data_IF_301943190908
#
_entry.id   IF_301943190908
#
_cell.length_a   1.000
_cell.length_b   1.000
_cell.length_c   1.000
_cell.angle_alpha   90.00
_cell.angle_beta   90.00
_cell.angle_gamma   90.00
#
_symmetry.space_group_name_H-M   'P 1'
#
loop_
_entity.id
_entity.type
_entity.pdbx_description
1 polymer ?
#
# COMPACT_ATOMS: atom_id res chain seq x y z
N UNK A 1 -11.84 -8.27 -9.54
CA UNK A 1 -10.98 -8.24 -8.57
C UNK A 1 -11.44 -8.69 -7.00
N UNK A 2 -10.22 -8.96 -6.09
CA UNK A 2 -10.41 -9.77 -4.96
C UNK A 2 -9.51 -9.28 -4.13
N UNK A 3 -9.93 -8.37 -2.91
CA UNK A 3 -9.58 -8.10 -1.80
C UNK A 3 -9.24 -9.14 -0.45
N UNK A 4 -7.71 -9.10 -0.25
CA UNK A 4 -7.68 -10.42 0.65
C UNK A 4 -7.10 -9.45 1.74
N UNK A 5 -7.58 -9.31 2.96
CA UNK A 5 -7.30 -8.64 4.36
C UNK A 5 -6.47 -9.58 4.81
N UNK A 6 -5.17 -8.80 5.06
CA UNK A 6 -3.99 -10.50 5.45
C UNK A 6 -3.07 -9.24 6.54
N UNK A 7 -1.94 -10.16 7.61
CA UNK A 7 -2.46 -11.49 7.38
C UNK A 7 -3.65 -11.38 8.63
N UNK A 8 -3.62 -12.97 9.74
CA UNK A 8 -4.67 -12.60 10.49
C UNK A 8 -4.89 -11.76 11.25
N UNK A 9 -5.70 -10.90 12.04
CA UNK A 9 -6.34 -10.04 12.57
C UNK A 9 -6.24 -8.69 11.56
N UNK A 10 -6.02 -8.65 10.54
CA UNK A 10 -6.11 -7.01 9.76
C UNK A 10 -7.86 -7.41 9.28
N UNK A 11 -8.40 -5.86 9.60
CA UNK A 11 -9.69 -6.29 8.44
C UNK A 11 -10.33 -6.98 9.20
N UNK A 12 -11.08 -7.43 8.62
CA UNK A 12 -12.11 -8.37 8.40
C UNK A 12 -11.32 -10.48 9.08
N UNK A 13 -10.32 -10.56 8.52
CA UNK A 13 -9.33 -11.43 8.70
C UNK A 13 -9.21 -11.79 10.05
N UNK A 14 -9.73 -12.89 10.55
CA UNK A 14 -9.55 -13.38 12.14
C UNK A 14 -8.75 -14.74 12.83
N UNK A 15 -8.61 -14.98 13.79
CA UNK A 15 -8.09 -15.99 14.11
C UNK A 15 -8.77 -16.26 15.17
N UNK A 16 -9.34 -15.55 16.79
CA UNK A 16 -10.36 -16.04 17.49
C UNK A 16 -11.04 -14.46 17.91
N UNK A 17 -12.55 -14.87 17.69
CA UNK A 17 -13.45 -13.48 17.94
C UNK A 17 -13.55 -13.45 19.15
N UNK A 18 -13.28 -12.08 19.38
CA UNK A 18 -13.74 -12.43 21.09
C UNK A 18 -14.43 -10.52 20.83
N UNK A 19 -15.49 -10.99 22.40
CA UNK A 19 -16.32 -9.45 22.23
C UNK A 19 -15.21 -8.64 22.83
N UNK A 20 -14.90 -7.54 22.34
CA UNK A 20 -14.25 -6.36 22.68
C UNK A 20 -14.78 -5.11 22.60
N UNK A 21 -14.11 -3.90 22.92
CA UNK A 21 -14.35 -2.31 21.98
C UNK A 21 -12.89 -1.89 21.64
N UNK A 22 -13.26 -0.51 20.50
CA UNK A 22 -12.42 -0.66 19.95
C UNK A 22 -11.84 1.00 20.95
N UNK A 23 -10.75 1.29 21.83
CA UNK A 23 -9.86 2.36 21.92
C UNK A 23 -10.13 3.43 21.38
N UNK A 24 -10.11 4.83 21.93
CA UNK A 24 -9.86 5.98 21.03
C UNK A 24 -8.12 5.71 20.45
N UNK A 25 -7.10 5.38 21.52
CA UNK A 25 -5.70 4.58 21.09
C UNK A 25 -6.05 3.76 19.46
N UNK A 26 -7.01 3.51 19.14
CA UNK A 26 -7.39 2.59 18.20
C UNK A 26 -7.04 0.68 18.71
N UNK A 27 -6.74 0.59 20.31
CA UNK A 27 -6.24 -0.92 20.58
C UNK A 27 -7.67 -1.12 20.75
N UNK A 28 -7.48 -2.91 20.73
CA UNK A 28 -8.75 -3.72 20.73
C UNK A 28 -8.65 -4.08 22.44
N UNK A 29 -9.64 -3.66 22.98
CA UNK A 29 -9.88 -4.16 24.57
C UNK A 29 -11.01 -5.03 24.66
N UNK A 30 -10.37 -6.24 24.58
CA UNK A 30 -10.91 -7.47 25.60
C UNK A 30 -12.30 -7.73 26.44
N UNK A 31 -13.70 -7.73 26.19
CA UNK A 31 -14.07 -8.01 27.37
C UNK A 31 -14.44 -9.27 27.66
N UNK A 32 -14.81 -9.39 29.10
CA UNK A 32 -15.07 -10.71 29.75
C UNK A 32 -16.42 -11.83 28.97
N UNK A 33 -17.57 -10.25 28.69
CA UNK A 33 -18.66 -11.33 28.04
C UNK A 33 -18.99 -10.62 27.19
N UNK A 34 -20.43 -9.82 26.40
CA UNK A 34 -21.04 -9.16 25.56
C UNK A 34 -21.27 -7.89 26.12
N UNK A 35 -21.70 -7.55 27.67
CA UNK A 35 -21.82 -6.70 28.20
C UNK A 35 -20.65 -5.26 27.55
N UNK A 36 -21.06 -4.07 26.87
CA UNK A 36 -20.92 -3.19 26.61
C UNK A 36 -20.18 -2.21 27.89
N UNK A 37 -19.14 -1.63 28.39
CA UNK A 37 -19.10 -0.72 29.59
C UNK A 37 -19.22 0.55 29.14
N UNK A 38 -19.99 1.26 30.31
CA UNK A 38 -20.52 2.73 29.83
C UNK A 38 -19.25 4.09 29.49
N UNK A 39 -18.15 3.03 30.21
CA UNK A 39 -16.87 4.04 29.50
C UNK A 39 -15.98 3.89 28.09
N UNK A 40 -16.54 2.66 27.25
CA UNK A 40 -16.43 2.51 26.04
C UNK A 40 -16.83 3.52 24.65
N UNK A 41 -15.29 3.83 24.10
CA UNK A 41 -16.43 4.64 23.11
C UNK A 41 -17.61 4.45 22.46
N UNK A 42 -18.12 5.79 21.73
CA UNK A 42 -19.83 5.24 21.44
C UNK A 42 -19.65 4.34 20.11
N UNK A 43 -20.93 3.18 20.10
CA UNK A 43 -20.53 2.78 18.62
C UNK A 43 -19.09 1.54 18.63
N UNK A 44 -18.01 1.81 19.59
CA UNK A 44 -16.95 0.93 19.89
C UNK A 44 -17.34 -0.54 19.98
N UNK A 45 -17.92 -1.28 20.87
CA UNK A 45 -18.28 -2.13 21.26
C UNK A 45 -19.16 -2.85 19.99
N UNK A 46 -18.25 -4.27 19.92
CA UNK A 46 -18.96 -5.32 19.13
C UNK A 46 -17.55 -6.63 19.29
N UNK A 47 -17.47 -7.51 18.38
CA UNK A 47 -16.58 -8.90 17.90
C UNK A 47 -15.28 -8.39 17.12
N UNK A 48 -14.41 -8.58 17.82
CA UNK A 48 -13.08 -7.85 17.28
C UNK A 48 -11.98 -9.54 16.86
N UNK A 49 -11.17 -9.48 16.13
CA UNK A 49 -9.85 -10.55 16.44
C UNK A 49 -9.00 -10.03 17.50
N UNK A 50 -9.51 -11.25 18.57
CA UNK A 50 -8.06 -10.98 19.76
C UNK A 50 -6.79 -10.82 18.99
N UNK A 51 -6.32 -10.06 19.99
CA UNK A 51 -5.11 -9.18 19.68
C UNK A 51 -4.14 -9.68 20.20
N UNK A 52 -3.43 -11.02 19.67
CA UNK A 52 -2.48 -11.83 20.42
C UNK A 52 -1.04 -11.74 18.98
N UNK A 53 -0.22 -11.29 18.95
CA UNK A 53 0.96 -11.77 18.40
C UNK A 53 1.32 -13.07 17.71
N UNK A 54 1.06 -14.05 18.95
CA UNK A 54 1.80 -14.96 18.59
C UNK A 54 0.14 -16.34 17.79
N UNK A 55 -0.64 -15.31 17.32
CA UNK A 55 -1.85 -15.72 16.27
C UNK A 55 -2.06 -14.93 15.13
N UNK A 56 -0.57 -14.64 14.67
CA UNK A 56 -0.07 -13.71 13.47
C UNK A 56 1.13 -14.27 12.64
N UNK A 57 1.23 -14.21 11.67
CA UNK A 57 2.46 -14.10 10.87
C UNK A 57 2.88 -13.00 11.26
N UNK A 58 4.24 -12.99 11.98
CA UNK A 58 5.72 -12.14 12.36
C UNK A 58 6.30 -11.52 11.58
N UNK A 59 6.53 -11.71 10.03
CA UNK A 59 7.23 -11.56 9.18
C UNK A 59 6.64 -11.64 7.74
N UNK A 60 7.09 -10.95 6.63
CA UNK A 60 6.47 -10.98 5.46
C UNK A 60 7.06 -12.86 4.67
N UNK A 61 8.02 -12.83 5.10
CA UNK A 61 8.33 -14.65 4.86
C UNK A 61 7.44 -15.43 5.23
N UNK A 62 7.12 -15.37 6.46
CA UNK A 62 6.26 -16.54 7.59
C UNK A 62 4.81 -15.49 6.70
N UNK A 63 4.39 -15.23 6.30
CA UNK A 63 2.59 -14.10 5.72
C UNK A 63 3.02 -15.06 4.17
N UNK A 64 3.88 -15.21 3.74
CA UNK A 64 3.40 -15.64 2.18
C UNK A 64 3.02 -17.23 2.39
N UNK A 65 3.40 -18.09 2.86
CA UNK A 65 2.54 -19.24 2.75
C UNK A 65 1.24 -19.57 3.16
N UNK A 66 1.23 -18.68 4.28
CA UNK A 66 -0.30 -18.13 4.47
C UNK A 66 -1.29 -17.96 3.35
N UNK A 67 -0.62 -16.65 2.83
CA UNK A 67 -1.53 -16.21 1.66
C UNK A 67 -1.63 -17.44 0.63
N UNK A 68 -0.06 -17.59 0.43
CA UNK A 68 -0.61 -19.30 -0.79
C UNK A 68 -1.57 -19.84 -0.80
N UNK A 69 -1.64 -20.69 0.43
CA UNK A 69 -2.89 -21.42 1.10
C UNK A 69 -3.97 -20.69 1.30
N UNK A 70 -4.38 -19.76 1.54
CA UNK A 70 -5.82 -19.00 0.81
C UNK A 70 -6.04 -18.71 -0.44
N UNK A 71 -5.21 -18.47 -1.07
CA UNK A 71 -4.82 -18.51 -2.62
C UNK A 71 -5.68 -20.19 -3.02
N UNK A 72 -5.05 -20.81 -2.40
CA UNK A 72 -5.36 -22.75 -2.98
C UNK A 72 -6.53 -23.19 -2.89
N UNK A 73 -6.80 -22.57 -1.29
CA UNK A 73 -8.47 -22.53 -0.68
C UNK A 73 -9.56 -21.96 -1.59
N UNK A 74 -9.38 -20.70 -1.83
CA UNK A 74 -10.35 -19.77 -3.06
C UNK A 74 -10.11 -20.48 -4.30
N UNK A 75 -9.01 -20.89 -5.07
CA UNK A 75 -9.10 -21.64 -5.92
C UNK A 75 -9.36 -22.62 -6.27
N UNK A 76 -9.46 -23.50 -5.12
CA UNK A 76 -10.12 -24.99 -4.93
C UNK A 76 -11.32 -24.99 -4.97
N UNK A 77 -12.27 -23.74 -4.39
CA UNK A 77 -13.92 -23.76 -4.09
C UNK A 77 -14.51 -23.03 -5.20
N UNK A 78 -13.65 -22.46 -5.83
CA UNK A 78 -13.84 -21.16 -6.97
C UNK A 78 -13.26 -21.17 -8.04
N UNK A 79 -13.28 -22.50 -8.86
CA UNK A 79 -12.09 -22.50 -9.92
C UNK A 79 -12.21 -22.45 -11.01
N UNK A 80 -13.41 -20.89 -11.57
CA UNK A 80 -13.80 -20.14 -12.25
C UNK A 80 -13.03 -19.03 -12.59
N UNK A 81 -12.53 -19.15 -11.34
CA UNK A 81 -11.56 -17.91 -10.91
C UNK A 81 -10.05 -17.54 -11.04
N UNK A 82 -9.91 -18.94 -11.65
CA UNK A 82 -8.39 -19.60 -11.86
C UNK A 82 -8.40 -19.57 -13.19
N UNK A 83 -9.22 -19.64 -14.36
CA UNK A 83 -9.11 -19.63 -15.58
C UNK A 83 -8.07 -18.95 -16.24
N UNK A 84 -8.06 -17.67 -15.97
CA UNK A 84 -7.34 -16.53 -17.41
C UNK A 84 -5.99 -15.70 -16.64
N UNK A 85 -5.37 -16.58 -15.79
CA UNK A 85 -4.11 -16.13 -15.13
C UNK A 85 -4.71 -15.25 -13.65
N UNK A 86 -3.45 -14.99 -12.80
CA UNK A 86 -3.57 -14.09 -12.14
C UNK A 86 -2.50 -13.33 -11.80
N UNK A 87 -3.13 -11.77 -11.44
CA UNK A 87 -2.92 -10.94 -11.36
C UNK A 87 -2.63 -10.42 -10.14
N UNK A 88 -1.18 -10.03 -9.37
CA UNK A 88 -1.22 -9.70 -7.83
C UNK A 88 -0.89 -8.11 -7.97
N UNK A 89 -1.85 -6.77 -6.97
CA UNK A 89 -1.52 -5.76 -6.71
C UNK A 89 -1.76 -5.41 -5.36
N UNK A 90 -0.13 -4.68 -4.98
CA UNK A 90 -0.52 -4.05 -3.88
C UNK A 90 0.14 -2.65 -3.29
N UNK A 91 0.26 -2.42 -2.50
CA UNK A 91 0.68 -1.00 -2.61
C UNK A 91 1.39 -0.61 -1.00
N UNK A 92 2.44 0.20 -0.55
CA UNK A 92 3.28 0.83 0.70
C UNK A 92 4.19 -0.21 0.89
N UNK A 93 4.09 -0.79 2.25
CA UNK A 93 4.42 -2.34 2.64
C UNK A 93 4.38 -3.66 1.81
N UNK A 94 2.81 -3.24 1.06
CA UNK A 94 3.21 -4.20 -0.17
C UNK A 94 4.26 -4.47 -1.25
N UNK A 95 5.49 -3.24 -1.26
CA UNK A 95 6.22 -3.29 -1.63
C UNK A 95 7.63 -4.84 -1.11
N UNK A 96 6.96 -4.99 -0.30
CA UNK A 96 7.54 -6.37 1.03
C UNK A 96 6.73 -7.57 0.84
N UNK A 97 5.55 -7.82 0.76
CA UNK A 97 4.15 -8.52 -0.13
C UNK A 97 4.44 -9.11 -1.61
N UNK A 98 4.54 -8.01 -1.97
CA UNK A 98 4.52 -7.99 -3.54
C UNK A 98 5.56 -9.00 -4.07
N UNK A 99 7.10 -8.57 -4.17
CA UNK A 99 7.88 -9.52 -4.42
C UNK A 99 8.14 -10.70 -3.88
N UNK A 100 7.72 -11.43 -2.24
CA UNK A 100 8.03 -12.24 -1.91
C UNK A 100 6.73 -13.13 -2.13
N UNK A 101 5.92 -12.82 -2.02
CA UNK A 101 4.32 -13.68 -1.94
C UNK A 101 4.14 -13.79 -3.23
N UNK A 102 5.19 -13.35 -4.80
CA UNK A 102 4.94 -13.69 -5.57
C UNK A 102 6.09 -14.42 -5.73
N UNK A 103 6.88 -14.76 -5.78
CA UNK A 103 8.29 -15.26 -5.69
C UNK A 103 8.30 -16.66 -5.11
N UNK A 104 7.28 -16.79 -3.66
CA UNK A 104 6.99 -17.86 -2.98
C UNK A 104 6.00 -18.78 -4.08
N UNK A 105 4.63 -18.18 -4.54
CA UNK A 105 3.88 -18.77 -5.40
C UNK A 105 4.59 -18.99 -6.79
N UNK A 106 5.72 -18.77 -7.45
CA UNK A 106 5.91 -19.35 -8.23
C UNK A 106 6.73 -20.63 -8.27
N UNK A 107 7.70 -20.36 -6.72
CA UNK A 107 8.43 -21.68 -6.32
C UNK A 107 7.36 -22.67 -5.47
N UNK A 108 6.18 -22.50 -5.38
CA UNK A 108 5.14 -24.00 -4.59
C UNK A 108 4.71 -24.31 -6.69
N UNK A 109 4.38 -23.48 -7.32
CA UNK A 109 4.33 -23.95 -8.84
C UNK A 109 4.95 -24.85 -9.53
N UNK A 110 6.76 -24.53 -9.00
CA UNK A 110 7.75 -25.42 -9.68
C UNK A 110 7.73 -26.85 -8.89
N UNK A 111 7.24 -26.78 -7.86
CA UNK A 111 7.38 -28.31 -6.99
C UNK A 111 6.10 -29.44 -7.14
N UNK A 112 5.47 -28.97 -8.11
CA UNK A 112 4.47 -29.99 -8.75
C UNK A 112 3.86 -30.56 -7.93
N UNK A 113 3.37 -29.61 -6.74
CA UNK A 113 2.63 -30.70 -5.47
C UNK A 113 1.34 -31.36 -5.69
N UNK A 114 1.21 -32.50 -5.52
CA UNK A 114 -0.07 -33.27 -6.09
C UNK A 114 -1.26 -32.63 -5.46
N UNK A 115 -2.39 -32.24 -5.91
CA UNK A 115 -3.79 -31.78 -5.52
C UNK A 115 -3.73 -30.54 -5.52
N UNK A 116 -2.88 -29.43 -5.36
CA UNK A 116 -2.00 -28.09 -5.43
C UNK A 116 -2.95 -27.40 -6.77
N UNK A 117 -2.94 -26.31 -6.92
CA UNK A 117 -3.78 -25.49 -8.16
C UNK A 117 -2.21 -24.81 -8.55
N UNK A 118 -2.24 -25.05 -9.70
CA UNK A 118 -1.16 -24.01 -9.98
C UNK A 118 -1.75 -23.17 -10.36
N UNK A 119 -1.00 -21.55 -9.83
CA UNK A 119 -1.38 -20.32 -9.91
C UNK A 119 -0.50 -19.61 -11.34
N UNK A 120 -1.07 -19.33 -12.42
CA UNK A 120 -0.77 -18.95 -13.28
C UNK A 120 -0.46 -17.13 -13.18
N UNK A 121 0.29 -16.97 -12.50
CA UNK A 121 0.78 -15.51 -12.18
C UNK A 121 0.96 -14.88 -13.66
N UNK A 122 0.57 -13.70 -13.86
CA UNK A 122 0.94 -13.31 -15.16
C UNK A 122 1.50 -11.91 -14.79
N UNK A 123 1.24 -10.72 -14.00
CA UNK A 123 0.96 -9.30 -13.62
C UNK A 123 1.37 -9.36 -11.80
N UNK A 124 2.33 -8.45 -11.34
CA UNK A 124 2.59 -7.79 -10.33
C UNK A 124 2.87 -6.70 -10.54
N UNK A 125 1.55 -6.21 -9.60
CA UNK A 125 1.66 -4.36 -9.69
C UNK A 125 1.98 -3.38 -8.40
N UNK A 126 2.71 -2.96 -8.20
CA UNK A 126 3.26 -2.44 -7.44
C UNK A 126 3.09 -1.01 -6.78
N UNK A 127 2.28 -0.09 -6.00
CA UNK A 127 2.38 1.54 -5.92
C UNK A 127 2.90 1.54 -4.85
N UNK A 128 3.70 2.87 -4.70
CA UNK A 128 4.18 3.35 -3.22
C UNK A 128 4.60 2.23 -2.73
N UNK A 129 5.73 1.52 -2.91
CA UNK A 129 6.40 0.41 -2.69
C UNK A 129 7.17 0.28 -1.49
N UNK A 130 7.11 -0.03 -0.18
CA UNK A 130 8.60 0.15 0.50
C UNK A 130 9.23 -1.73 0.40
N UNK A 131 10.63 -1.63 -0.34
CA UNK A 131 11.43 -2.66 -0.68
C UNK A 131 12.39 -3.00 0.34
N UNK A 132 13.60 -1.96 -0.31
CA UNK A 132 14.73 -1.84 0.46
C UNK A 132 14.89 -0.91 1.54
N UNK A 133 15.05 -0.56 2.55
CA UNK A 133 15.03 0.25 3.76
C UNK A 133 16.38 0.71 3.62
N UNK A 134 17.72 0.31 2.85
CA UNK A 134 18.72 1.40 2.80
C UNK A 134 19.00 2.20 1.60
N UNK A 135 18.18 1.42 0.88
CA UNK A 135 18.27 2.24 -0.72
C UNK A 135 16.69 3.69 0.18
N UNK A 136 15.52 2.85 0.53
CA UNK A 136 14.55 4.20 1.04
C UNK A 136 14.95 4.76 1.94
N UNK A 137 15.11 4.59 2.95
CA UNK A 137 15.49 5.61 3.84
C UNK A 137 16.76 6.60 3.73
N UNK A 138 17.13 6.46 2.39
CA UNK A 138 18.46 7.61 1.24
C UNK A 138 17.40 8.96 0.67
N UNK A 139 16.02 7.60 0.28
CA UNK A 139 15.27 8.56 -0.29
C UNK A 139 14.84 10.01 0.21
N UNK A 140 14.14 9.29 1.46
CA UNK A 140 13.27 10.88 2.44
C UNK A 140 14.52 11.78 2.26
N UNK A 141 15.91 12.03 2.70
CA UNK A 141 16.69 13.29 2.66
C UNK A 141 17.02 13.99 1.46
N UNK A 142 17.04 13.10 -0.07
CA UNK A 142 16.99 13.53 -0.95
C UNK A 142 15.59 14.35 -1.69
N UNK A 143 14.59 13.49 -1.05
CA UNK A 143 13.42 14.37 -1.12
C UNK A 143 12.80 15.71 -0.39
N UNK A 144 13.51 15.43 0.49
CA UNK A 144 13.49 16.81 1.43
C UNK A 144 14.23 18.06 1.63
N UNK A 145 15.61 17.86 1.39
CA UNK A 145 16.34 18.19 1.39
C UNK A 145 17.23 18.60 0.13
N UNK A 146 17.83 17.50 -0.43
CA UNK A 146 18.44 17.43 -1.67
C UNK A 146 18.39 16.39 -2.80
N UNK A 147 18.54 15.96 -3.83
CA UNK A 147 18.09 17.30 -5.17
C UNK A 147 16.19 18.12 -4.50
N UNK A 148 15.78 17.48 -3.58
CA UNK A 148 14.67 18.08 -3.44
C UNK A 148 13.17 17.54 -4.00
N UNK A 149 12.13 17.55 -3.46
CA UNK A 149 11.12 16.93 -4.24
C UNK A 149 10.30 17.62 -5.39
N UNK A 150 9.52 17.35 -6.37
CA UNK A 150 8.89 18.28 -7.02
C UNK A 150 8.00 19.32 -7.36
N UNK A 151 7.71 19.92 -5.85
CA UNK A 151 6.89 20.62 -5.86
C UNK A 151 7.50 22.11 -4.94
N UNK A 152 8.76 22.03 -5.81
CA UNK A 152 9.26 23.11 -5.47
C UNK A 152 9.44 23.56 -3.72
N UNK A 153 9.26 23.23 -2.65
CA UNK A 153 8.91 22.66 -1.59
C UNK A 153 10.29 22.44 -0.67
N UNK A 154 11.18 23.73 -0.04
CA UNK A 154 12.23 23.32 0.84
C UNK A 154 11.98 23.29 2.34
N UNK A 155 11.31 22.47 3.14
CA UNK A 155 10.88 23.06 4.30
C UNK A 155 12.09 23.33 5.48
N UNK A 156 13.33 22.84 5.49
CA UNK A 156 13.90 22.40 6.34
C UNK A 156 15.21 23.85 6.26
N UNK A 157 15.73 24.14 7.14
CA UNK A 157 16.52 24.90 7.38
C UNK A 157 17.75 24.25 7.47
N UNK A 158 19.23 24.90 7.62
CA UNK A 158 20.36 24.24 7.81
C UNK A 158 20.85 23.30 8.57
N UNK A 159 19.64 23.86 10.14
CA UNK A 159 20.43 22.93 11.46
C UNK A 159 19.33 21.79 11.08
N UNK A 160 18.16 21.40 10.80
CA UNK A 160 17.42 20.70 10.41
C UNK A 160 17.96 19.77 9.67
N UNK A 161 18.18 20.14 8.50
CA UNK A 161 19.03 19.70 7.30
C UNK A 161 20.40 18.88 7.79
N UNK A 162 20.77 19.30 8.42
CA UNK A 162 22.57 18.97 9.17
C UNK A 162 21.89 17.78 9.95
N UNK A 163 21.24 18.11 11.26
CA UNK A 163 20.71 16.93 11.21
C UNK A 163 20.17 15.92 10.95
N UNK A 164 18.90 15.73 10.08
CA UNK A 164 18.75 14.67 9.64
C UNK A 164 19.70 13.78 8.88
N UNK A 165 20.79 14.77 7.81
CA UNK A 165 21.95 14.13 7.31
C UNK A 165 23.17 13.73 7.96
N UNK A 166 22.51 13.78 9.27
CA UNK A 166 23.68 13.20 11.08
C UNK A 166 23.04 12.15 10.78
N UNK A 167 21.67 11.87 11.40
CA UNK A 167 20.47 10.87 11.51
C UNK A 167 20.73 9.78 10.46
N UNK A 168 20.64 9.98 9.23
CA UNK A 168 20.69 9.26 8.55
C UNK A 168 21.89 8.44 7.65
N UNK A 169 23.07 9.62 7.40
CA UNK A 169 25.01 9.26 7.05
C UNK A 169 25.95 9.20 8.27
N UNK A 170 25.45 9.39 9.47
CA UNK A 170 26.17 9.93 10.62
C UNK A 170 26.74 8.21 11.19
N UNK A 171 28.58 8.26 11.95
CA UNK A 171 28.73 6.92 11.94
C UNK A 171 28.02 6.41 13.67
N UNK A 172 27.44 5.12 13.60
CA UNK A 172 26.49 4.31 14.10
C UNK A 172 24.78 5.22 13.60
N UNK A 173 24.10 5.73 13.15
CA UNK A 173 23.16 6.31 13.12
C UNK A 173 22.51 4.75 11.95
N UNK A 174 21.06 5.30 11.07
CA UNK A 174 20.50 4.98 10.47
C UNK A 174 20.91 4.12 9.39
N UNK A 175 22.01 4.51 8.27
CA UNK A 175 22.23 3.43 7.47
C UNK A 175 23.25 3.06 8.35
N UNK A 176 24.14 2.78 8.77
CA UNK A 176 25.35 2.10 9.74
C UNK A 176 24.52 0.45 10.25
N UNK A 177 23.17 0.96 11.36
CA UNK A 177 22.75 -0.01 11.85
C UNK A 177 21.60 -0.81 10.89
N UNK A 178 21.16 -0.08 9.69
CA UNK A 178 20.56 -1.05 8.94
C UNK A 178 21.32 -1.97 7.95
N UNK A 179 22.46 -1.78 7.72
CA UNK A 179 23.45 -2.48 7.05
C UNK A 179 24.17 -3.77 8.27
N UNK A 180 24.34 -2.83 9.53
CA UNK A 180 24.23 -4.13 10.77
C UNK A 180 23.21 -5.10 10.64
N UNK A 181 21.81 -5.38 10.48
CA UNK A 181 20.68 -5.63 10.55
C UNK A 181 21.13 -6.25 9.56
N UNK A 182 21.47 -6.13 8.03
CA UNK A 182 21.75 -6.86 6.97
C UNK A 182 22.83 -7.90 7.56
N UNK A 183 23.63 -7.38 7.64
CA UNK A 183 24.70 -8.33 7.93
C UNK A 183 24.42 -9.35 9.16
N UNK A 184 24.00 -9.16 10.13
CA UNK A 184 23.92 -9.96 11.20
C UNK A 184 22.42 -10.82 11.12
N UNK A 185 21.69 -10.84 10.81
CA UNK A 185 20.09 -11.00 9.95
C UNK A 185 19.60 -11.14 11.71
N UNK A 186 20.16 -10.50 12.68
CA UNK A 186 19.53 -10.74 14.21
C UNK A 186 18.54 -9.66 14.48
N UNK A 187 17.00 -10.05 14.73
CA UNK A 187 15.79 -9.53 15.35
C UNK A 187 15.72 -8.57 15.85
N UNK A 188 16.60 -8.04 17.27
CA UNK A 188 16.77 -7.27 17.88
C UNK A 188 17.72 -6.14 17.52
N UNK A 189 19.01 -6.59 16.44
CA UNK A 189 19.49 -5.39 15.66
C UNK A 189 18.51 -4.99 14.63
N UNK A 190 18.01 -5.37 14.19
CA UNK A 190 16.76 -4.71 12.51
C UNK A 190 16.18 -3.99 13.04
N UNK A 191 14.98 -4.89 14.31
CA UNK A 191 14.41 -3.75 15.54
C UNK A 191 15.17 -2.43 15.47
N UNK A 192 16.29 -2.65 16.16
CA UNK A 192 16.88 -1.48 16.78
C UNK A 192 17.20 -0.60 15.44
N UNK A 193 17.56 -1.26 14.48
CA UNK A 193 17.64 0.11 13.34
C UNK A 193 16.23 0.77 12.67
N UNK A 194 15.78 -0.57 12.47
CA UNK A 194 14.05 0.12 12.54
C UNK A 194 13.58 0.99 13.06
N UNK A 195 13.39 1.49 14.20
CA UNK A 195 13.15 2.12 15.35
C UNK A 195 13.65 3.42 14.94
N UNK A 196 15.26 3.39 15.12
CA UNK A 196 15.80 4.31 14.75
C UNK A 196 15.77 4.90 13.89
N UNK A 197 15.54 4.28 12.96
CA UNK A 197 15.54 5.13 11.38
C UNK A 197 14.13 5.49 10.93
N UNK A 198 13.37 4.94 11.73
CA UNK A 198 11.64 5.30 11.49
C UNK A 198 11.78 6.58 12.74
N UNK A 199 12.17 6.78 13.60
CA UNK A 199 11.86 7.60 14.29
C UNK A 199 12.90 8.92 14.01
N UNK A 200 14.10 9.08 13.73
CA UNK A 200 14.87 9.75 13.92
C UNK A 200 15.09 10.16 11.91
N UNK A 201 15.24 9.30 11.36
CA UNK A 201 14.92 9.95 9.70
C UNK A 201 13.28 10.23 9.09
N UNK A 202 12.68 9.55 9.45
CA UNK A 202 11.21 9.50 8.55
C UNK A 202 10.44 10.18 9.50
N UNK A 203 10.29 9.74 10.79
CA UNK A 203 9.17 10.95 11.43
C UNK A 203 9.64 12.54 11.52
N UNK A 204 10.80 12.85 10.99
CA UNK A 204 10.98 14.14 10.97
C UNK A 204 10.31 14.80 10.20
N UNK A 205 9.64 14.50 9.55
CA UNK A 205 8.86 15.47 8.33
C UNK A 205 7.52 15.47 8.85
N UNK A 206 6.93 14.50 9.85
CA UNK A 206 5.49 15.18 10.17
C UNK A 206 6.07 15.87 11.30
N UNK A 207 7.12 15.39 12.33
CA UNK A 207 7.45 16.21 13.98
C UNK A 207 7.66 17.68 14.05
N UNK A 208 8.48 17.83 12.73
CA UNK A 208 8.87 19.41 12.37
C UNK A 208 8.03 20.01 11.59
N UNK A 209 7.48 19.45 10.31
CA UNK A 209 6.41 20.43 9.50
C UNK A 209 5.17 20.34 9.85
N UNK A 210 4.16 19.43 10.35
CA UNK A 210 3.10 19.25 10.50
C UNK A 210 2.25 18.76 8.90
N UNK A 211 2.89 18.12 8.20
CA UNK A 211 2.50 18.03 6.99
C UNK A 211 2.50 16.57 7.34
N UNK A 212 1.53 16.11 6.01
CA UNK A 212 0.98 14.62 6.18
C UNK A 212 2.31 13.85 5.41
N UNK A 213 2.64 12.77 5.29
CA UNK A 213 3.29 12.20 5.34
C UNK A 213 2.83 11.17 3.61
N UNK A 214 2.25 11.35 3.69
CA UNK A 214 0.92 10.13 2.48
C UNK A 214 0.78 11.29 1.30
N UNK A 215 0.67 12.75 1.28
CA UNK A 215 0.20 13.51 0.54
C UNK A 215 1.38 14.56 1.31
N UNK A 216 2.45 15.06 0.88
CA UNK A 216 3.26 16.59 1.04
C UNK A 216 2.51 17.47 0.51
N UNK A 217 1.47 17.86 -0.30
CA UNK A 217 0.96 19.19 -0.17
C UNK A 217 0.03 19.37 0.76
N UNK A 218 -0.08 18.29 1.54
CA UNK A 218 -1.46 18.79 2.68
C UNK A 218 -0.73 18.94 4.24
N UNK A 219 -1.70 19.76 5.03
CA UNK A 219 -1.13 19.89 6.63
C UNK A 219 -1.89 19.06 7.19
N UNK A 220 -1.39 18.69 8.51
CA UNK A 220 -1.99 18.02 9.21
C UNK A 220 -3.32 18.63 10.10
N UNK A 221 -4.81 18.07 10.61
CA UNK A 221 -5.17 16.47 9.90
C UNK A 221 -5.34 16.92 8.12
N UNK A 222 -5.00 15.49 7.80
CA UNK A 222 -5.46 15.49 6.21
C UNK A 222 -7.03 14.90 6.25
N UNK A 223 -7.58 15.48 5.52
CA UNK A 223 -9.09 14.84 4.73
C UNK A 223 -9.02 13.76 4.11
N UNK A 224 -7.98 13.90 3.22
CA UNK A 224 -7.40 12.38 2.14
C UNK A 224 -6.64 11.43 2.67
N UNK A 225 -7.10 9.94 2.03
CA UNK A 225 -7.95 9.71 1.21
C UNK A 225 -9.60 9.93 2.37
N UNK A 226 -10.46 9.70 2.25
CA UNK A 226 -11.84 9.71 3.35
C UNK A 226 -11.39 8.49 3.57
N UNK A 227 -11.87 8.45 5.27
CA UNK A 227 -11.56 7.50 6.22
C UNK A 227 -13.16 6.88 6.70
N UNK A 228 -14.41 7.50 6.19
CA UNK A 228 -15.62 6.92 6.63
C UNK A 228 -16.03 5.99 6.23
N UNK A 229 -15.00 5.09 5.33
CA UNK A 229 -15.30 3.70 5.04
C UNK A 229 -15.12 2.58 5.82
N UNK A 230 -14.87 2.71 7.37
CA UNK A 230 -14.32 1.97 8.20
C UNK A 230 -15.86 2.34 8.97
N UNK A 231 -16.12 3.18 9.21
CA UNK A 231 -17.69 3.26 9.74
C UNK A 231 -18.50 3.05 8.81
N UNK A 232 -18.34 2.85 7.68
CA UNK A 232 -19.62 2.21 7.03
C UNK A 232 -19.27 0.51 6.77
N UNK A 233 -18.22 0.23 7.15
CA UNK A 233 -17.85 -1.21 6.71
C UNK A 233 -18.66 -2.01 8.57
N UNK A 234 -18.18 -1.43 9.59
CA UNK A 234 -18.70 -1.44 10.63
C UNK A 234 -20.49 -1.19 11.05
N UNK A 235 -21.32 -0.93 9.83
CA UNK A 235 -22.47 -0.82 10.02
C UNK A 235 -23.44 -2.56 10.52
N UNK A 236 -24.26 -2.98 10.72
CA UNK A 236 -25.04 -4.22 10.63
C UNK A 236 -25.56 -4.62 9.82
N UNK A 237 -25.86 -3.68 8.73
CA UNK A 237 -25.84 -4.25 7.32
C UNK A 237 -25.69 -4.26 6.50
N UNK A 238 -24.13 -4.05 6.64
CA UNK A 238 -23.45 -4.11 5.74
C UNK A 238 -22.44 -5.74 6.30
N UNK A 239 -22.09 -5.76 7.20
CA UNK A 239 -21.47 -7.05 7.78
C UNK A 239 -22.52 -7.95 7.62
N UNK A 240 -23.43 -7.70 8.18
CA UNK A 240 -24.39 -9.36 7.42
C UNK A 240 -24.77 -8.99 6.28
N UNK A 241 -24.39 -8.54 5.37
CA UNK A 241 -24.50 -8.61 4.08
C UNK A 241 -23.22 -9.11 2.85
N UNK A 242 -21.92 -9.40 3.97
CA UNK A 242 -20.65 -9.43 3.41
C UNK A 242 -20.68 -10.55 4.46
N UNK A 243 -21.28 -11.20 5.26
CA UNK A 243 -20.76 -12.50 5.74
C UNK A 243 -19.63 -12.08 7.13
N UNK A 244 -19.81 -10.65 7.31
CA UNK A 244 -18.51 -10.38 8.39
C UNK A 244 -19.25 -11.08 9.81
N UNK A 245 -17.86 -11.99 10.04
CA UNK A 245 -18.22 -12.10 11.88
C UNK A 245 -17.44 -11.38 12.94
N UNK A 246 -16.53 -10.89 12.51
CA UNK A 246 -16.20 -9.44 13.07
C UNK A 246 -16.10 -8.10 12.96
N UNK A 247 -16.33 -6.93 13.38
CA UNK A 247 -15.47 -5.92 12.85
C UNK A 247 -14.46 -5.63 12.58
N UNK A 248 -14.35 -4.79 11.23
CA UNK A 248 -13.38 -4.47 10.90
C UNK A 248 -12.42 -3.13 11.34
N UNK A 249 -11.19 -3.74 11.34
CA UNK A 249 -10.54 -3.08 12.71
C UNK A 249 -9.03 -2.98 12.51
N UNK A 250 -7.62 -2.50 12.64
CA UNK A 250 -6.66 -2.67 12.65
C UNK A 250 -6.01 -3.36 13.65
N UNK A 251 -5.55 -3.73 13.99
CA UNK A 251 -4.99 -4.18 15.61
C UNK A 251 -3.36 -4.33 15.32
N UNK A 252 -3.45 -3.25 17.04
CA UNK A 252 -1.25 -3.42 17.23
C UNK A 252 -0.86 -4.55 17.10
N UNK A 253 -1.30 -5.32 17.15
CA UNK A 253 -0.75 -7.30 17.27
C UNK A 253 -0.12 -7.53 16.20
N UNK A 254 -0.56 -6.79 14.88
CA UNK A 254 0.18 -7.31 13.46
C UNK A 254 1.26 -6.61 13.86
N UNK A 255 0.90 -5.14 13.51
CA UNK A 255 2.54 -4.60 13.89
C UNK A 255 3.57 -4.65 14.58
N UNK A 256 3.25 -4.95 16.07
CA UNK A 256 4.06 -5.66 17.12
C UNK A 256 4.45 -7.22 16.87
N UNK A 257 3.96 -7.69 16.27
CA UNK A 257 4.89 -9.14 16.06
C UNK A 257 5.78 -8.97 14.48
N UNK A 258 5.75 -7.59 13.60
CA UNK A 258 6.16 -7.47 12.56
C UNK A 258 7.31 -6.65 13.07
N UNK A 259 7.50 -6.02 13.80
CA UNK A 259 8.40 -5.03 14.49
C UNK A 259 9.34 -5.85 15.86
N UNK A 260 8.52 -6.56 16.33
CA UNK A 260 9.45 -8.32 17.00
C UNK A 260 10.73 -8.50 16.04
N UNK A 261 10.86 -8.51 14.20
CA UNK A 261 11.82 -9.22 14.00
C UNK A 261 12.47 -8.50 13.24
N UNK A 262 12.07 -6.55 13.53
CA UNK A 262 12.47 -5.54 12.33
C UNK A 262 12.04 -5.78 11.12
N UNK A 263 10.72 -6.78 10.65
CA UNK A 263 10.67 -6.73 9.45
C UNK A 263 10.67 -5.27 8.47
N UNK A 264 10.25 -4.28 8.74
CA UNK A 264 10.06 -3.57 8.19
C UNK A 264 11.87 -2.43 7.54
N UNK A 265 12.21 -2.49 8.46
CA UNK A 265 13.88 -2.07 8.51
C UNK A 265 14.77 -3.45 8.04
N UNK A 266 14.42 -4.92 7.39
CA UNK A 266 15.40 -5.23 7.48
C UNK A 266 15.31 -5.70 6.27
N UNK A 267 16.38 -5.88 5.22
CA UNK A 267 16.72 -6.02 3.59
C UNK A 267 16.42 -7.62 3.59
N UNK A 268 15.50 -8.21 2.95
CA UNK A 268 14.60 -9.38 2.57
C UNK A 268 15.07 -10.25 1.33
N UNK A 269 15.79 -9.63 0.07
CA UNK A 269 15.73 -10.01 -1.01
C UNK A 269 14.66 -9.35 -1.85
N UNK A 270 13.76 -8.53 -1.98
CA UNK A 270 12.90 -7.90 -2.28
C UNK A 270 13.13 -7.41 -3.87
N UNK A 271 14.11 -6.58 -4.43
CA UNK A 271 15.06 -6.41 -5.42
C UNK A 271 15.20 -7.80 -6.09
N UNK A 272 16.13 -9.04 -5.63
CA UNK A 272 15.84 -10.20 -6.05
C UNK A 272 14.69 -10.65 -6.62
N UNK A 273 14.04 -10.87 -5.59
CA UNK A 273 12.82 -11.44 -5.90
C UNK A 273 12.01 -11.10 -7.03
N UNK A 274 11.98 -9.61 -7.68
CA UNK A 274 11.62 -8.86 -8.77
C UNK A 274 12.01 -9.80 -10.33
N UNK A 275 13.54 -9.86 -9.84
CA UNK A 275 14.45 -10.25 -10.90
C UNK A 275 13.46 -11.40 -11.33
N UNK A 276 13.73 -12.41 -10.32
CA UNK A 276 13.60 -13.80 -10.37
C UNK A 276 12.15 -13.74 -11.46
N UNK A 277 10.92 -12.79 -10.50
CA UNK A 277 9.74 -12.67 -10.97
C UNK A 277 9.83 -12.29 -12.99
N UNK A 278 10.48 -11.65 -13.13
CA UNK A 278 10.52 -11.04 -14.51
C UNK A 278 11.25 -12.55 -15.09
N UNK A 279 12.78 -13.18 -14.56
CA UNK A 279 12.98 -14.67 -15.27
C UNK A 279 11.78 -15.38 -15.72
N UNK A 280 10.56 -15.55 -14.50
CA UNK A 280 9.31 -16.06 -14.60
C UNK A 280 8.66 -16.04 -15.60
N UNK A 281 9.12 -14.83 -16.47
CA UNK A 281 7.83 -14.20 -17.88
C UNK A 281 6.49 -13.62 -17.11
N UNK A 282 6.96 -12.63 -15.76
CA UNK A 282 6.17 -12.30 -15.19
C UNK A 282 6.21 -10.54 -15.70
N UNK A 283 5.03 -9.92 -15.86
CA UNK A 283 5.24 -8.39 -16.20
C UNK A 283 4.91 -7.71 -14.76
N UNK A 284 5.93 -6.99 -14.37
CA UNK A 284 6.37 -6.25 -13.36
C UNK A 284 6.46 -5.15 -13.47
N UNK A 285 5.36 -4.12 -12.75
CA UNK A 285 4.70 -2.92 -12.97
C UNK A 285 4.80 -2.03 -11.64
N UNK A 286 6.08 -1.18 -11.43
CA UNK A 286 5.82 -0.51 -10.57
C UNK A 286 5.51 1.13 -10.89
N UNK A 287 5.11 1.24 -10.14
CA UNK A 287 4.57 3.13 -9.58
C UNK A 287 4.64 3.45 -8.39
N UNK A 288 4.93 5.15 -8.34
CA UNK A 288 4.65 5.69 -7.25
C UNK A 288 3.93 7.32 -7.46
N UNK A 289 3.43 7.79 -6.89
CA UNK A 289 2.97 9.27 -6.84
C UNK A 289 4.12 10.16 -6.00
N UNK A 290 4.07 11.18 -6.96
CA UNK A 290 5.18 12.21 -6.57
C UNK A 290 4.77 12.81 -5.14
N UNK A 291 4.00 13.25 -4.77
CA UNK A 291 3.49 13.75 -3.78
C UNK A 291 3.84 13.13 -1.97
N UNK A 292 4.00 11.37 -2.64
CA UNK A 292 3.98 10.81 -1.24
C UNK A 292 5.81 11.39 -0.82
N UNK A 293 5.86 11.25 0.68
CA UNK A 293 6.95 11.11 1.03
C UNK A 293 7.62 10.09 1.88
N UNK A 294 6.32 9.16 1.92
CA UNK A 294 6.57 8.02 2.69
C UNK A 294 7.20 6.58 1.54
N UNK A 295 6.83 6.36 0.59
CA UNK A 295 6.94 5.85 -0.31
C UNK A 295 7.28 6.38 -0.97
N UNK A 296 7.99 7.65 -1.50
CA UNK A 296 8.63 8.46 -2.17
C UNK A 296 8.80 7.63 -3.83
N UNK A 297 8.41 8.54 -5.02
CA UNK A 297 8.94 7.92 -6.00
C UNK A 297 10.62 7.80 -6.52
N UNK A 298 11.35 9.13 -5.78
CA UNK A 298 12.76 9.10 -5.60
C UNK A 298 13.32 7.52 -5.35
N UNK A 299 13.04 7.30 -4.33
CA UNK A 299 13.53 5.38 -3.25
C UNK A 299 12.83 4.39 -4.58
N UNK A 300 11.45 5.13 -4.81
CA UNK A 300 10.94 3.50 -5.92
C UNK A 300 12.01 3.57 -7.34
N UNK A 301 12.26 4.78 -8.31
CA UNK A 301 12.98 4.71 -8.99
C UNK A 301 14.88 3.82 -8.77
N UNK A 302 14.90 4.75 -7.66
CA UNK A 302 16.12 3.71 -7.48
C UNK A 302 16.19 2.50 -7.45
N UNK A 303 15.12 1.72 -6.77
CA UNK A 303 14.60 0.54 -6.58
C UNK A 303 14.48 -0.23 -7.93
N UNK A 304 13.70 0.32 -8.93
CA UNK A 304 13.27 0.18 -10.22
C UNK A 304 14.88 -0.01 -10.75
N UNK A 305 15.73 0.89 -10.95
CA UNK A 305 17.08 0.61 -11.42
C UNK A 305 18.06 -0.64 -10.90
N UNK A 306 17.83 -0.59 -9.61
CA UNK A 306 18.98 -1.51 -8.84
C UNK A 306 18.38 -2.94 -9.31
N UNK A 307 16.45 -3.35 -9.56
CA UNK A 307 16.24 -4.52 -10.59
C UNK A 307 17.30 -4.79 -11.58
N UNK A 308 17.52 -3.86 -12.46
CA UNK A 308 18.96 -4.03 -13.75
C UNK A 308 17.51 -5.28 -14.43
N UNK A 309 16.98 -4.66 -14.80
CA UNK A 309 15.99 -5.45 -15.70
C UNK A 309 16.60 -5.59 -16.85
N UNK A 310 16.65 -6.19 -18.10
CA UNK A 310 17.63 -6.43 -19.01
C UNK A 310 16.83 -5.12 -20.32
N UNK A 311 17.52 -4.39 -20.67
CA UNK A 311 17.38 -3.34 -21.41
C UNK A 311 16.33 -1.87 -20.70
N UNK A 312 16.52 -2.04 -19.01
CA UNK A 312 15.85 -0.92 -18.66
C UNK A 312 16.46 0.03 -18.21
N UNK A 313 18.40 -0.08 -18.13
CA UNK A 313 19.59 1.12 -18.31
C UNK A 313 19.31 2.13 -19.03
N UNK A 314 19.12 1.41 -20.54
CA UNK A 314 18.81 2.03 -21.93
C UNK A 314 17.26 2.69 -22.15
N UNK A 315 16.19 2.22 -21.44
CA UNK A 315 15.19 2.78 -21.80
C UNK A 315 15.26 4.43 -21.42
N UNK A 316 14.56 4.96 -21.55
CA UNK A 316 14.16 6.70 -21.66
C UNK A 316 12.99 6.48 -20.71
N UNK A 317 12.55 8.20 -20.10
CA UNK A 317 11.29 8.52 -19.81
C UNK A 317 10.03 9.07 -20.64
N UNK A 318 9.02 8.41 -20.92
CA UNK A 318 8.18 9.00 -22.07
C UNK A 318 6.77 9.05 -21.02
N UNK A 319 5.63 10.28 -21.55
CA UNK A 319 4.80 10.78 -20.81
C UNK A 319 3.60 9.48 -20.90
N UNK A 320 3.18 9.42 -19.64
CA UNK A 320 2.02 8.44 -19.67
C UNK A 320 0.84 9.18 -20.27
N UNK A 321 0.62 8.83 -21.57
CA UNK A 321 -0.90 9.72 -22.15
C UNK A 321 -1.86 8.42 -21.55
N UNK A 322 -2.80 8.89 -21.53
CA UNK A 322 -4.39 8.95 -21.10
C UNK A 322 -5.38 9.62 -21.97
N UNK A 323 -6.92 8.72 -21.95
CA UNK A 323 -7.52 9.31 -22.42
C UNK A 323 -7.86 10.54 -22.99
N UNK A 324 -7.83 11.11 -21.34
CA UNK A 324 -8.06 12.96 -21.81
C UNK A 324 -7.56 13.81 -21.88
N UNK A 325 -6.32 13.14 -22.86
CA UNK A 325 -5.19 14.00 -23.16
C UNK A 325 -4.25 14.61 -22.77
N UNK A 326 -4.29 13.65 -21.46
CA UNK A 326 -3.47 14.87 -20.11
C UNK A 326 -1.99 13.31 -20.11
N UNK A 327 -1.23 14.25 -19.89
CA UNK A 327 -0.14 13.75 -19.27
C UNK A 327 0.06 13.38 -17.91
N UNK A 328 -0.63 12.08 -17.18
CA UNK A 328 -0.62 12.27 -15.73
C UNK A 328 0.48 11.54 -14.91
N UNK A 329 1.91 11.81 -15.85
CA UNK A 329 3.17 10.77 -15.55
C UNK A 329 4.26 10.71 -16.32
N UNK A 330 5.14 10.22 -16.11
CA UNK A 330 5.91 9.43 -16.94
C UNK A 330 6.59 7.90 -16.72
N UNK A 331 6.50 7.27 -17.31
CA UNK A 331 7.04 5.95 -17.69
C UNK A 331 8.32 5.48 -17.93
N UNK A 332 9.32 4.26 -17.46
CA UNK A 332 10.09 4.34 -18.23
C UNK A 332 10.24 2.60 -18.01
N UNK A 333 10.04 2.32 -19.41
CA UNK A 333 9.71 0.59 -19.78
C UNK A 333 10.67 -0.12 -20.30
N UNK A 334 11.27 -1.38 -19.93
CA UNK A 334 11.58 -2.12 -20.97
C UNK A 334 11.45 -3.88 -21.08
N UNK A 335 10.71 -3.95 -22.28
CA UNK A 335 9.90 -4.96 -21.97
C UNK A 335 8.68 -5.33 -20.79
N UNK A 336 8.91 -6.50 -20.38
CA UNK A 336 7.30 -6.49 -18.99
C UNK A 336 7.87 -5.92 -17.61
N UNK A 337 9.16 -5.03 -17.85
CA UNK A 337 9.43 -4.10 -16.60
C UNK A 337 9.35 -2.90 -16.95
N UNK A 338 8.60 -1.96 -15.90
CA UNK A 338 8.38 -0.65 -15.98
C UNK A 338 8.35 -0.26 -14.53
N UNK A 339 9.01 1.00 -14.30
CA UNK A 339 8.48 2.40 -13.62
C UNK A 339 7.79 3.32 -14.32
N UNK A 340 6.89 3.58 -13.07
CA UNK A 340 5.99 4.88 -13.47
C UNK A 340 6.14 5.86 -12.30
N UNK A 341 6.32 6.92 -12.67
CA UNK A 341 6.01 8.18 -12.00
C UNK A 341 4.87 8.83 -12.25
N UNK A 342 3.95 8.85 -10.81
CA UNK A 342 2.38 9.61 -11.08
C UNK A 342 2.47 10.85 -10.82
N UNK A 343 1.90 11.83 -11.44
CA UNK A 343 1.86 12.97 -10.87
C UNK A 343 0.78 13.30 -10.03
N UNK A 344 1.12 14.30 -9.70
CA UNK A 344 -0.15 15.08 -8.39
C UNK A 344 -0.53 13.99 -7.49
N UNK A 345 -0.14 13.32 -7.52
CA UNK A 345 -0.25 11.97 -6.54
C UNK A 345 0.50 11.37 -5.15
N UNK A 346 -0.78 11.66 -3.66
CA UNK A 346 0.06 10.78 -3.14
C UNK A 346 -0.20 9.58 -2.77
N UNK A 347 -0.03 8.99 -1.57
CA UNK A 347 0.26 7.25 -1.24
C UNK A 347 -0.88 6.69 -1.87
N UNK A 348 -1.79 6.82 -1.69
CA UNK A 348 -2.85 5.94 -2.27
C UNK A 348 -3.13 6.62 -3.47
N UNK A 349 -2.42 6.28 -4.80
CA UNK A 349 -1.97 6.95 -6.21
C UNK A 349 -3.94 6.38 -7.03
N UNK A 350 -4.71 5.38 -6.64
CA UNK A 350 -5.86 5.46 -7.19
C UNK A 350 -6.74 6.35 -6.83
N UNK A 351 -6.82 6.74 -5.79
CA UNK A 351 -7.87 8.03 -4.76
C UNK A 351 -7.48 9.33 -5.80
N UNK A 352 -5.80 9.75 -5.64
CA UNK A 352 -5.81 10.83 -6.45
C UNK A 352 -5.38 11.12 -7.81
N UNK A 353 -5.58 10.15 -9.24
CA UNK A 353 -5.66 9.71 -10.06
C UNK A 353 -6.35 8.57 -10.46
N UNK A 354 -7.83 8.23 -10.51
CA UNK A 354 -8.08 7.04 -10.65
C UNK A 354 -7.80 7.15 -12.13
N UNK A 355 -7.84 7.82 -13.20
CA UNK A 355 -8.53 7.38 -14.54
C UNK A 355 -6.73 7.28 -15.30
N UNK A 356 -6.17 7.77 -14.26
CA UNK A 356 -4.58 7.03 -14.70
C UNK A 356 -4.00 6.01 -14.33
N UNK A 357 -4.41 5.21 -13.24
CA UNK A 357 -4.36 4.52 -12.68
C UNK A 357 -5.17 3.28 -13.02
N UNK A 358 -6.58 3.61 -13.59
CA UNK A 358 -7.37 2.42 -13.88
C UNK A 358 -6.61 1.90 -15.42
N UNK A 359 -6.24 3.00 -16.36
CA UNK A 359 -5.65 2.72 -17.35
C UNK A 359 -4.28 2.24 -17.51
N UNK A 360 -3.62 2.74 -16.32
CA UNK A 360 -2.26 1.71 -16.25
C UNK A 360 -2.38 0.47 -15.72
N UNK A 361 -3.10 0.19 -14.65
CA UNK A 361 -3.46 -1.20 -14.43
C UNK A 361 -4.50 -1.91 -15.74
N UNK A 362 -4.81 -1.46 -16.18
CA UNK A 362 -5.65 -1.95 -17.54
C UNK A 362 -4.28 -2.62 -18.25
N UNK A 363 -3.55 -1.32 -18.93
CA UNK A 363 -2.15 -1.98 -19.31
C UNK A 363 -1.50 -3.24 -19.04
N UNK A 364 -1.01 -3.09 -17.63
CA UNK A 364 -0.53 -3.92 -17.34
C UNK A 364 -0.87 -5.01 -17.10
N UNK A 365 -2.24 -5.40 -17.19
CA UNK A 365 -2.89 -6.55 -17.16
C UNK A 365 -3.24 -7.16 -18.16
N UNK A 366 -3.26 -6.21 -19.44
CA UNK A 366 -3.17 -6.64 -20.60
C UNK A 366 -1.92 -7.27 -21.38
N UNK A 367 -0.83 -6.82 -20.50
CA UNK A 367 0.70 -6.95 -21.20
C UNK A 367 0.87 -5.61 -22.36
N UNK A 368 0.01 -4.74 -22.23
CA UNK A 368 0.51 -3.64 -23.32
C UNK A 368 1.57 -2.48 -22.66
N UNK A 369 2.09 -2.00 -23.77
CA UNK A 369 2.90 -0.98 -23.46
C UNK A 369 2.30 0.46 -22.06
N UNK A 370 3.12 0.02 -21.09
CA UNK A 370 2.26 1.15 -20.64
C UNK A 370 2.32 3.02 -20.88
N UNK A 371 2.99 3.21 -21.93
CA UNK A 371 3.32 4.57 -22.41
C UNK A 371 1.66 5.21 -22.88
N UNK A 372 1.45 4.03 -23.75
CA UNK A 372 0.00 4.63 -24.83
C UNK A 372 -0.81 3.33 -24.79
N UNK A 373 -0.37 1.98 -23.92
CA UNK A 373 -1.47 1.14 -24.07
C UNK A 373 -1.92 0.22 -25.58
N UNK A 374 -1.43 0.83 -26.62
CA UNK A 374 -1.78 0.74 -27.78
C UNK A 374 -0.90 -0.58 -28.52
N UNK A 375 0.06 -1.06 -28.60
CA UNK A 375 1.08 -2.22 -28.49
C UNK A 375 1.26 -2.68 -27.24
N UNK A 376 1.21 -4.23 -28.36
CA UNK A 376 1.71 -5.26 -27.13
C UNK A 376 3.11 -5.26 -26.87
N UNK A 377 3.05 -5.73 -25.34
CA UNK A 377 5.00 -5.33 -24.88
C UNK A 377 5.51 -6.89 -25.56
N UNK A 378 6.78 -6.99 -26.53
CA UNK A 378 7.47 -7.33 -26.94
C UNK A 378 8.96 -7.49 -25.79
N UNK A 379 9.55 -8.70 -25.69
CA UNK A 379 10.83 -8.39 -25.00
C UNK A 379 12.05 -7.29 -25.78
N UNK A 380 12.00 -6.70 -27.03
CA UNK A 380 12.91 -5.19 -27.95
C UNK A 380 12.12 -4.56 -27.53
N UNK A 381 10.74 -4.12 -26.98
CA UNK A 381 10.09 -3.14 -26.34
C UNK A 381 11.25 -2.25 -25.18
N UNK A 382 10.78 -1.07 -25.64
CA UNK A 382 11.49 0.42 -24.75
C UNK A 382 10.58 1.64 -24.97
N UNK A 383 10.30 2.04 -24.03
CA UNK A 383 10.07 3.55 -23.57
C UNK A 383 11.65 4.30 -24.40
N UNK A 384 11.29 5.69 -25.21
CA UNK A 384 12.39 6.61 -25.30
C UNK A 384 12.03 7.70 -24.73
N UNK A 385 13.23 8.35 -24.49
CA UNK A 385 13.56 9.99 -23.62
C UNK A 385 14.14 10.27 -22.86
N UNK A 386 14.03 11.15 -22.00
CA UNK A 386 15.51 11.40 -21.04
C UNK A 386 15.36 10.15 -20.14
N UNK A 387 17.02 10.00 -19.93
CA UNK A 387 17.17 8.95 -18.61
C UNK A 387 16.51 9.03 -17.10
N UNK A 388 15.64 10.56 -17.05
CA UNK A 388 15.32 11.08 -15.54
C UNK A 388 14.36 11.54 -16.02
N UNK A 389 13.21 11.29 -14.78
CA UNK A 389 11.89 12.08 -15.44
C UNK A 389 11.85 14.05 -14.32
N UNK A 390 12.38 15.13 -15.04
CA UNK A 390 12.92 16.03 -14.84
C UNK A 390 11.48 17.01 -14.29
N UNK A 391 10.21 16.91 -14.78
CA UNK A 391 8.86 17.52 -14.58
C UNK A 391 8.70 17.79 -13.05
N UNK A 392 8.93 19.29 -12.62
CA UNK A 392 8.08 19.53 -11.61
C UNK A 392 6.98 20.02 -11.97
N UNK A 393 6.50 19.93 -10.60
CA UNK A 393 4.75 20.46 -10.36
C UNK A 393 4.83 21.87 -9.92
N UNK A 394 5.55 22.17 -9.28
CA UNK A 394 5.91 23.07 -7.90
C UNK A 394 4.73 23.30 -7.30
N UNK A 395 4.44 24.39 -6.75
CA UNK A 395 4.00 24.71 -5.63
C UNK A 395 1.96 24.66 -5.50
N UNK A 396 1.85 24.95 -6.52
CA UNK A 396 0.80 25.26 -6.86
C UNK A 396 -0.36 24.26 -6.53
N UNK A 397 -0.67 23.38 -6.20
CA UNK A 397 -1.19 22.37 -5.47
C UNK A 397 -0.98 21.98 -3.65
N UNK A 398 -0.03 22.65 -3.80
CA UNK A 398 0.56 22.65 -1.87
C UNK A 398 -0.39 23.80 -1.16
N UNK A 399 -1.03 22.55 0.01
CA UNK A 399 -1.70 24.03 0.77
C UNK A 399 -0.96 24.16 1.78
N UNK A 400 -1.44 25.41 2.31
CA UNK A 400 -0.80 26.67 3.82
C UNK A 400 -1.70 26.87 4.68
N UNK A 401 -3.49 25.96 4.46
CA UNK A 401 -4.38 26.08 5.75
C UNK A 401 -4.57 24.83 6.11
N UNK A 402 -4.65 24.32 6.86
CA UNK A 402 -5.47 22.24 7.70
C UNK A 402 -6.97 22.84 6.99
N UNK A 403 -7.06 21.85 5.83
CA UNK A 403 -8.42 22.03 5.35
C UNK A 403 -9.46 20.97 6.00
N UNK A 404 -10.47 21.38 5.64
CA UNK A 404 -11.94 21.38 6.35
C UNK A 404 -11.86 19.95 6.21
N UNK A 405 -12.36 18.66 7.50
CA UNK A 405 -12.44 18.10 7.14
C UNK A 405 -13.95 17.04 6.00
N UNK A 406 -14.69 17.97 6.07
CA UNK A 406 -15.74 17.67 4.56
C UNK A 406 -15.16 18.20 3.48
N UNK A 407 -14.11 18.31 2.86
CA UNK A 407 -14.09 19.46 1.84
C UNK A 407 -13.86 17.92 0.70
N UNK A 408 -14.22 17.75 -0.26
CA UNK A 408 -13.78 16.94 -1.14
C UNK A 408 -12.57 17.01 -1.99
N UNK A 409 -12.26 16.13 -2.78
CA UNK A 409 -10.78 15.90 -3.65
C UNK A 409 -10.84 16.35 -4.83
N UNK A 410 -10.61 17.23 -5.88
CA UNK A 410 -11.10 17.38 -7.31
C UNK A 410 -10.02 16.73 -7.90
N UNK A 411 -10.12 15.56 -8.73
CA UNK A 411 -9.03 15.14 -9.65
C UNK A 411 -8.88 15.82 -10.73
N UNK A 412 -9.56 16.38 -11.34
CA UNK A 412 -9.20 16.99 -12.63
C UNK A 412 -8.15 18.46 -12.35
N UNK A 413 -8.34 18.84 -10.95
CA UNK A 413 -7.10 20.12 -10.48
C UNK A 413 -6.38 19.85 -9.51
N UNK A 414 -6.05 18.80 -8.87
CA UNK A 414 -5.75 17.99 -8.02
C UNK A 414 -5.41 19.04 -6.61
N UNK A 415 -6.66 19.83 -6.32
CA UNK A 415 -6.73 20.63 -5.31
C UNK A 415 -7.94 20.37 -4.08
N UNK A 416 -7.89 20.69 -3.49
CA UNK A 416 -9.39 20.71 -2.59
C UNK A 416 -10.40 21.35 -3.07
N UNK A 417 -11.65 20.44 -3.42
CA UNK A 417 -13.03 20.77 -4.09
C UNK A 417 -13.69 21.69 -2.84
N UNK A 418 -15.05 21.41 -3.46
CA UNK A 418 -15.93 21.89 -2.96
C UNK A 418 -16.51 21.16 -1.28
N UNK A 419 -16.97 21.71 -0.27
CA UNK A 419 -17.25 20.79 1.01
C UNK A 419 -18.39 19.83 0.32
N UNK A 420 -18.39 18.49 0.81
CA UNK A 420 -19.82 17.88 0.69
C UNK A 420 -21.07 18.00 1.60
N UNK A 421 -22.15 18.39 0.75
CA UNK A 421 -23.10 18.65 1.70
C UNK A 421 -23.49 17.88 2.70
N UNK A 422 -23.69 18.07 4.14
CA UNK A 422 -24.08 17.42 4.82
C UNK A 422 -25.80 17.67 4.79
N UNK A 423 -26.04 17.00 3.54
CA UNK A 423 -27.65 16.60 3.44
C UNK A 423 -27.52 15.49 4.86
N UNK A 424 -28.29 15.38 5.96
CA UNK A 424 -28.96 14.53 6.62
C UNK A 424 -29.71 13.64 6.34
N UNK A 425 -29.48 12.69 5.14
CA UNK A 425 -30.38 11.45 4.69
C UNK A 425 -31.26 11.32 6.23
N UNK A 426 -31.94 12.05 6.42
CA UNK A 426 -33.26 10.95 7.68
C UNK A 426 -33.83 10.30 6.46
N UNK A 427 -33.15 9.44 5.75
CA UNK A 427 -34.00 8.01 5.52
C UNK A 427 -33.86 7.50 6.27
N UNK A 428 -35.13 7.29 7.13
CA UNK A 428 -35.50 6.33 7.60
C UNK A 428 -36.07 4.86 6.77
N UNK A 429 -34.81 3.94 7.31
CA UNK A 429 -34.52 2.85 6.35
C UNK A 429 -36.12 2.26 6.82
N UNK A 430 -37.57 2.60 6.28
CA UNK A 430 -38.39 1.79 7.05
C UNK A 430 -38.14 0.20 6.91
N UNK A 431 -38.10 -0.48 8.46
CA UNK A 431 -38.28 -2.48 8.11
C UNK A 431 -39.51 -2.64 7.46
N UNK A 432 -38.91 -3.62 6.30
CA UNK A 432 -39.82 -4.07 5.74
C UNK A 432 -40.56 -4.80 6.42
N UNK A 433 -42.05 -4.92 5.81
CA UNK A 433 -43.32 -4.87 6.40
C UNK A 433 -42.92 -6.77 6.40
N UNK A 434 -43.62 -7.06 7.91
CA UNK A 434 -43.27 -8.44 8.10
C UNK A 434 -44.47 -9.12 7.22
N UNK A 435 -43.32 -10.44 7.02
CA UNK A 435 -43.43 -11.53 5.93
C UNK A 435 -45.24 -11.96 6.81
N UNK A 436 -46.21 -11.97 5.90
CA UNK A 436 -47.22 -12.60 5.96
C UNK A 436 -47.31 -14.02 5.79
N UNK A 437 -47.41 -15.01 7.39
CA UNK A 437 -47.40 -16.01 7.18
C UNK A 437 -48.83 -16.58 6.09
N UNK A 438 -48.70 -17.34 5.43
CA UNK A 438 -49.13 -18.13 5.06
C UNK A 438 -49.29 -19.49 5.35
N UNK A 439 -50.51 -19.20 5.87
CA UNK A 439 -51.40 -20.39 6.63
C UNK A 439 -51.13 -21.62 5.68
N UNK A 440 -50.70 -22.89 6.16
CA UNK A 440 -51.16 -24.26 6.00
C UNK A 440 -52.68 -24.50 5.81
N UNK A 441 -53.26 -24.78 4.35
CA UNK A 441 -54.23 -25.16 4.43
C UNK A 441 -54.41 -26.37 4.14
N UNK A 442 -54.51 -27.50 5.24
CA UNK A 442 -54.77 -28.93 5.07
C UNK A 442 -56.29 -29.04 5.02
N UNK A 443 -56.69 -29.88 4.11
CA UNK A 443 -57.77 -31.13 4.02
C UNK A 443 -57.11 -32.39 2.58
#
# INVERSE_FOLDING_TARGET
MLFIDQPSQVGFSYSKPVPAYQADSGDIIVLPDATCPDYAPADSCGTYAYPNVTLTANSTTNAAPNFWKTLQGFMGTFPQYSRNGFHFATESYGGHYGPIFNAYIEEQNARNITGAKKIKLETVLIGNGWYDPIVQYQAYYNFSVSPGNTYDYSPFNESIASMFYNNLYGPGNCLDQLNYCKASGDNAACRHADNFCAGQVEFIYDSVLGRDEYDVRELTPDPFPYSFYTSYLNTAAVQAAIGAFTNFSSNGAVSEAFDNTGDDGREMGTIEALRYLLSQNVTVALYAGDADYNCNWLGNEVVADAVAADGFSEAGYADLQTSDGVAHGQVKQAGKFSFTRIYESGHEVPFYQPLASLEYFARAIRGSDIQTGESAVTSGYRTSGPAKSTYREGNGTVQWEVLPANVTYNVETNEPGLPWQQTLAKRSFRAPPPRRRVGRFGR
#
